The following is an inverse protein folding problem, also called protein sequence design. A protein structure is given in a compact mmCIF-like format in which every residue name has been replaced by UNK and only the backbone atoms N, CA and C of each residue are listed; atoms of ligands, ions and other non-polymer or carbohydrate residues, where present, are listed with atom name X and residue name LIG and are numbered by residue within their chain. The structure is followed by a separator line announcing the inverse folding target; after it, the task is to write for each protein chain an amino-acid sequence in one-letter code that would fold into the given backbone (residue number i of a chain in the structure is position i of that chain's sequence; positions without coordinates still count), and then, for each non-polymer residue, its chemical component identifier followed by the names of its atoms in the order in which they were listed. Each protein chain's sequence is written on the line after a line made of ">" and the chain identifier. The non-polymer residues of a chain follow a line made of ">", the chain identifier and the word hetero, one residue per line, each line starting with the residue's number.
data_IF_562230410723
#
_entry.id   IF_562230410723
#
_cell.length_a   1.000
_cell.length_b   1.000
_cell.length_c   1.000
_cell.angle_alpha   90.00
_cell.angle_beta   90.00
_cell.angle_gamma   90.00
#
_symmetry.space_group_name_H-M   'P 1'
#
loop_
_entity.id
_entity.type
_entity.pdbx_description
1 polymer ?
#
# COMPACT_ATOMS: atom_id res chain seq x y z
N UNK A 1 7.44 -18.57 23.52
CA UNK A 1 6.50 -19.36 22.86
C UNK A 1 5.16 -18.67 22.53
N UNK A 2 4.67 -17.86 23.26
CA UNK A 2 3.71 -17.04 23.10
C UNK A 2 3.47 -15.78 22.11
N UNK A 3 4.65 -15.13 22.05
CA UNK A 3 4.72 -14.29 20.87
C UNK A 3 4.65 -15.02 19.28
N UNK A 4 5.58 -15.76 19.29
CA UNK A 4 5.52 -16.34 17.83
C UNK A 4 3.92 -16.87 17.38
N UNK A 5 3.43 -17.89 18.26
CA UNK A 5 1.65 -18.33 18.51
C UNK A 5 0.87 -17.08 17.81
N UNK A 6 1.37 -15.40 18.83
CA UNK A 6 0.32 -14.37 18.31
C UNK A 6 0.89 -13.66 17.28
N UNK A 7 2.21 -13.64 16.81
CA UNK A 7 2.37 -13.08 15.09
C UNK A 7 2.00 -14.02 14.19
N UNK A 8 1.67 -15.11 14.33
CA UNK A 8 1.23 -16.03 13.33
C UNK A 8 0.04 -16.07 13.09
N UNK A 9 -0.76 -16.09 14.64
CA UNK A 9 -1.99 -15.79 14.36
C UNK A 9 -2.57 -14.45 13.80
N UNK A 10 -1.98 -13.24 14.34
CA UNK A 10 -2.12 -11.78 13.50
C UNK A 10 -1.57 -12.13 11.78
N UNK A 11 -1.15 -12.69 11.24
CA UNK A 11 -0.91 -13.52 9.89
C UNK A 11 -1.86 -14.12 9.17
N UNK A 12 -2.38 -14.79 9.61
CA UNK A 12 -3.87 -15.81 9.32
C UNK A 12 -4.66 -14.84 9.55
N UNK A 13 -4.72 -13.71 10.58
CA UNK A 13 -6.35 -12.94 10.29
C UNK A 13 -5.86 -11.79 9.07
N UNK A 14 -4.80 -11.35 8.49
CA UNK A 14 -4.45 -10.54 7.73
C UNK A 14 -4.28 -11.21 6.45
N UNK A 15 -4.34 -12.76 6.11
CA UNK A 15 -4.73 -13.56 5.35
C UNK A 15 -6.36 -13.54 5.06
N UNK A 16 -6.81 -14.17 6.38
CA UNK A 16 -8.30 -13.98 5.97
C UNK A 16 -9.03 -12.51 6.09
N UNK A 17 -8.25 -11.70 5.95
CA UNK A 17 -9.16 -10.25 6.00
C UNK A 17 -8.66 -9.92 4.49
N UNK A 18 -7.39 -10.93 3.91
CA UNK A 18 -7.23 -10.42 1.85
C UNK A 18 -8.49 -10.87 1.28
N UNK A 19 -8.58 -12.16 2.04
CA UNK A 19 -9.80 -12.87 1.36
C UNK A 19 -10.94 -12.74 1.57
N UNK A 20 -11.57 -11.99 2.68
CA UNK A 20 -12.91 -11.33 2.75
C UNK A 20 -13.06 -9.76 1.65
N UNK A 21 -11.54 -9.18 2.11
CA UNK A 21 -11.51 -7.74 1.25
C UNK A 21 -11.74 -8.94 -0.61
N UNK A 22 -11.49 -9.50 -1.37
CA UNK A 22 -11.43 -10.22 -2.56
C UNK A 22 -13.07 -9.88 -2.39
N UNK A 23 -13.73 -11.11 -1.95
CA UNK A 23 -15.08 -11.50 -2.19
C UNK A 23 -15.88 -10.51 -1.87
N UNK A 24 -15.65 -9.48 -1.17
CA UNK A 24 -16.50 -8.23 -0.82
C UNK A 24 -16.10 -7.02 -2.01
N UNK A 25 -14.96 -6.99 -1.75
CA UNK A 25 -14.35 -5.42 -2.83
C UNK A 25 -14.15 -5.88 -4.24
N UNK A 26 -13.93 -7.34 -4.66
CA UNK A 26 -14.20 -7.32 -6.25
C UNK A 26 -15.20 -8.16 -6.60
N UNK A 27 -15.66 -9.23 -5.90
CA UNK A 27 -17.14 -9.96 -6.58
C UNK A 27 -18.16 -9.51 -6.36
N UNK A 28 -17.94 -9.11 -4.79
CA UNK A 28 -19.37 -8.03 -4.69
C UNK A 28 -19.58 -6.62 -5.65
N UNK A 29 -19.01 -6.23 -5.80
CA UNK A 29 -18.62 -4.61 -7.03
C UNK A 29 -18.65 -5.54 -8.18
N UNK A 30 -18.14 -6.39 -8.63
CA UNK A 30 -18.45 -7.38 -10.15
C UNK A 30 -20.46 -7.66 -10.47
N UNK A 31 -20.25 -8.22 -9.17
CA UNK A 31 -22.09 -8.48 -9.08
C UNK A 31 -22.91 -7.32 -9.28
N UNK A 32 -22.70 -5.97 -8.78
CA UNK A 32 -23.54 -4.75 -8.63
C UNK A 32 -23.52 -4.32 -9.91
N UNK A 33 -21.97 -4.24 -10.78
CA UNK A 33 -21.97 -3.41 -11.74
C UNK A 33 -22.21 -3.91 -13.11
N UNK A 34 -22.55 -5.75 -12.95
CA UNK A 34 -23.35 -6.57 -13.89
C UNK A 34 -24.75 -6.22 -13.92
N UNK A 35 -25.39 -6.21 -12.64
CA UNK A 35 -26.58 -5.96 -12.12
C UNK A 35 -26.67 -4.67 -12.97
N UNK A 36 -26.28 -3.49 -12.91
CA UNK A 36 -26.54 -2.27 -13.40
C UNK A 36 -26.30 -2.10 -14.93
N UNK A 37 -25.33 -2.83 -15.33
CA UNK A 37 -25.02 -2.94 -17.07
C UNK A 37 -26.60 -3.92 -17.60
N UNK A 38 -27.06 -4.82 -16.89
CA UNK A 38 -28.27 -5.32 -17.49
C UNK A 38 -29.29 -4.63 -17.69
N UNK A 39 -29.66 -4.38 -16.15
CA UNK A 39 -30.76 -3.37 -16.26
C UNK A 39 -31.03 -1.94 -16.98
N UNK A 40 -29.54 -1.49 -16.96
CA UNK A 40 -29.85 -0.79 -18.00
C UNK A 40 -29.46 -0.95 -20.27
N UNK A 41 -29.42 -2.41 -19.84
CA UNK A 41 -29.78 -3.00 -21.25
C UNK A 41 -30.82 -3.72 -21.37
N UNK A 42 -31.75 -4.12 -20.74
CA UNK A 42 -32.65 -4.71 -20.88
C UNK A 42 -33.78 -4.17 -19.45
N UNK A 43 -34.45 -3.16 -19.87
CA UNK A 43 -34.80 -2.51 -18.96
C UNK A 43 -36.64 -3.32 -18.21
N UNK A 44 -36.56 -4.41 -19.40
CA UNK A 44 -38.47 -5.31 -19.05
C UNK A 44 -37.68 -6.42 -17.66
N UNK A 45 -36.11 -7.03 -17.62
CA UNK A 45 -35.78 -8.05 -16.66
C UNK A 45 -36.03 -7.60 -15.40
N UNK A 46 -36.53 -6.41 -14.72
CA UNK A 46 -37.39 -6.53 -13.45
C UNK A 46 -36.29 -6.25 -12.46
N UNK A 47 -35.44 -5.90 -12.39
CA UNK A 47 -34.37 -5.90 -11.43
C UNK A 47 -33.19 -4.35 -12.45
N UNK A 48 -33.98 -3.52 -11.92
CA UNK A 48 -32.98 -2.65 -12.32
C UNK A 48 -32.08 -1.51 -11.05
N UNK A 49 -31.25 -1.43 -10.88
CA UNK A 49 -30.57 -0.17 -9.98
C UNK A 49 -30.50 0.91 -10.71
N UNK A 50 -31.08 1.73 -10.02
CA UNK A 50 -31.46 3.30 -10.34
C UNK A 50 -29.44 4.06 -10.81
N UNK A 51 -29.43 4.88 -11.72
CA UNK A 51 -28.24 5.58 -12.27
C UNK A 51 -27.77 6.32 -10.75
N UNK A 52 -28.63 6.31 -10.13
CA UNK A 52 -28.66 7.66 -8.90
C UNK A 52 -28.04 6.52 -7.53
N UNK A 53 -28.44 5.40 -7.49
CA UNK A 53 -27.48 4.09 -6.56
C UNK A 53 -26.67 3.92 -6.97
N UNK A 54 -26.59 3.50 -8.08
CA UNK A 54 -25.27 3.25 -8.89
C UNK A 54 -24.44 3.91 -8.52
N UNK A 55 -24.47 5.39 -9.19
CA UNK A 55 -23.50 6.38 -8.45
C UNK A 55 -23.35 6.67 -7.03
N UNK A 56 -24.05 6.37 -5.63
CA UNK A 56 -23.99 6.20 -4.66
C UNK A 56 -23.07 5.09 -4.10
N UNK A 57 -23.30 4.41 -4.93
CA UNK A 57 -22.53 2.58 -4.46
C UNK A 57 -21.14 3.26 -5.18
N UNK A 58 -21.17 3.33 -6.43
CA UNK A 58 -19.62 3.45 -6.29
C UNK A 58 -18.55 4.39 -6.13
N UNK A 59 -19.21 5.40 -5.86
CA UNK A 59 -18.37 6.83 -5.45
C UNK A 59 -18.26 7.08 -4.03
N UNK A 60 -19.34 6.23 -3.37
CA UNK A 60 -19.10 6.53 -1.77
C UNK A 60 -18.95 5.30 -1.54
N UNK A 61 -19.94 4.29 -1.31
CA UNK A 61 -19.78 2.87 -1.24
C UNK A 61 -18.79 2.23 -1.28
N UNK A 62 -18.10 1.85 -2.15
CA UNK A 62 -17.09 1.23 -2.79
C UNK A 62 -15.77 2.33 -2.08
N UNK A 63 -15.68 2.93 -2.13
CA UNK A 63 -14.05 3.81 -1.26
C UNK A 63 -14.47 3.28 0.30
N UNK A 64 -15.42 3.44 0.99
CA UNK A 64 -15.78 3.54 2.11
C UNK A 64 -15.86 2.25 2.30
N UNK A 65 -15.76 1.34 1.67
CA UNK A 65 -15.35 0.20 1.58
C UNK A 65 -14.06 -0.45 2.15
N UNK A 66 -13.18 -0.06 1.08
CA UNK A 66 -11.92 -0.06 1.14
C UNK A 66 -10.78 0.77 2.57
N UNK A 67 -11.70 1.64 2.66
CA UNK A 67 -11.47 2.62 4.29
C UNK A 67 -11.74 1.20 5.24
N UNK A 68 -12.55 0.87 4.90
CA UNK A 68 -12.85 -0.11 6.77
C UNK A 68 -12.08 -1.39 6.19
N UNK A 69 -11.54 -1.75 4.85
CA UNK A 69 -10.88 -2.59 5.18
C UNK A 69 -9.11 -2.50 5.31
N UNK A 70 -8.75 -1.08 5.36
CA UNK A 70 -7.94 -0.44 5.61
C UNK A 70 -7.83 -0.54 7.33
N UNK A 71 -8.84 0.04 7.75
CA UNK A 71 -9.29 0.28 9.06
C UNK A 71 -9.13 -1.56 10.18
N UNK A 72 -9.68 -2.14 9.33
CA UNK A 72 -9.89 -3.87 10.09
C UNK A 72 -7.97 -4.39 9.70
N UNK A 73 -7.34 -4.41 9.00
CA UNK A 73 -6.23 -4.08 8.62
C UNK A 73 -4.98 -3.35 9.84
N UNK A 74 -5.62 -2.68 10.13
CA UNK A 74 -4.56 -1.74 11.13
C UNK A 74 -4.96 -2.55 12.50
N UNK A 75 -6.16 -3.01 12.88
CA UNK A 75 -6.90 -3.24 14.45
C UNK A 75 -6.10 -4.72 14.13
N UNK A 76 -6.03 -5.91 13.08
CA UNK A 76 -5.47 -7.09 13.11
C UNK A 76 -4.02 -7.23 13.27
N UNK A 77 -3.49 -5.88 13.04
CA UNK A 77 -1.72 -5.97 12.98
C UNK A 77 -1.24 -5.83 14.29
N UNK A 78 0.11 -5.88 14.66
CA UNK A 78 0.65 -5.25 15.90
C UNK A 78 0.62 -3.46 15.62
N UNK A 79 0.19 -2.78 16.32
CA UNK A 79 0.06 -1.37 16.42
C UNK A 79 1.71 -1.14 16.87
N UNK A 80 2.39 -0.74 16.16
CA UNK A 80 3.89 -0.08 16.75
C UNK A 80 3.71 1.02 16.87
N UNK A 81 3.96 1.53 18.01
CA UNK A 81 3.33 2.91 18.85
C UNK A 81 4.69 4.06 17.81
N UNK A 82 5.24 4.19 16.69
CA UNK A 82 5.99 5.08 15.91
C UNK A 82 5.56 4.58 14.91
N UNK A 83 5.18 5.62 13.88
CA UNK A 83 4.82 5.78 12.45
C UNK A 83 5.54 6.68 11.80
N UNK A 84 6.10 6.09 10.73
CA UNK A 84 6.56 6.55 9.71
C UNK A 84 5.65 8.22 8.63
N UNK A 85 5.75 8.84 9.12
CA UNK A 85 4.63 10.11 8.53
C UNK A 85 5.25 10.74 7.13
N UNK A 86 6.79 10.21 6.66
CA UNK A 86 7.62 10.74 5.60
C UNK A 86 6.59 10.56 4.53
N UNK A 87 6.43 9.36 3.87
CA UNK A 87 5.64 9.07 3.06
C UNK A 87 4.73 9.58 3.04
N UNK A 88 3.74 9.72 3.64
CA UNK A 88 2.60 10.54 4.05
C UNK A 88 2.54 12.23 3.99
N UNK A 89 3.30 12.78 4.32
CA UNK A 89 3.67 14.38 4.40
C UNK A 89 4.28 14.36 2.54
N UNK A 90 4.47 13.77 1.79
CA UNK A 90 4.82 13.70 0.42
C UNK A 90 3.42 13.68 -0.13
N UNK A 91 2.82 13.08 -0.21
CA UNK A 91 1.37 12.75 -0.17
C UNK A 91 0.73 13.85 0.11
N UNK A 92 0.21 14.49 1.20
CA UNK A 92 0.17 15.95 1.08
C UNK A 92 0.54 16.51 0.85
N UNK A 93 1.46 16.62 0.29
CA UNK A 93 2.25 18.01 -0.57
C UNK A 93 1.83 18.18 -2.06
N UNK A 94 1.35 16.23 -2.55
CA UNK A 94 0.83 16.09 -3.91
C UNK A 94 -0.63 16.59 -4.11
N UNK A 95 -1.59 16.44 -3.12
CA UNK A 95 -3.04 16.47 -2.97
C UNK A 95 -3.47 17.49 -3.88
N UNK A 96 -2.77 19.00 -3.26
CA UNK A 96 -3.27 19.85 -4.20
C UNK A 96 -2.92 20.18 -5.58
N UNK A 97 -2.21 19.19 -6.28
CA UNK A 97 -1.50 19.23 -7.11
C UNK A 97 -2.86 18.53 -8.35
N UNK A 98 -2.46 17.20 -7.36
CA UNK A 98 -3.51 16.16 -8.18
C UNK A 98 -5.12 16.86 -8.05
N UNK A 99 -5.57 17.97 -7.37
CA UNK A 99 -7.35 18.02 -7.01
C UNK A 99 -7.32 19.14 -8.42
N UNK A 100 -5.88 19.95 -8.86
CA UNK A 100 -6.01 20.60 -9.53
C UNK A 100 -6.02 20.11 -11.14
N UNK A 101 -5.19 19.05 -11.15
CA UNK A 101 -5.01 18.14 -12.19
C UNK A 101 -6.73 17.52 -12.31
N UNK A 102 -6.90 16.76 -11.53
CA UNK A 102 -8.42 16.01 -11.42
C UNK A 102 -9.71 17.15 -12.03
N UNK A 103 -9.68 18.68 -11.34
CA UNK A 103 -10.83 19.39 -11.97
C UNK A 103 -10.50 19.88 -12.81
N UNK A 104 -9.25 19.67 -14.29
CA UNK A 104 -9.27 20.13 -15.01
C UNK A 104 -8.76 18.42 -16.52
N UNK A 105 -9.12 17.64 -15.67
CA UNK A 105 -8.71 16.39 -16.34
C UNK A 105 -10.07 15.47 -16.09
N UNK A 106 -10.87 15.38 -15.07
CA UNK A 106 -12.11 14.67 -14.86
C UNK A 106 -13.29 15.41 -14.92
N UNK A 107 -13.15 16.47 -14.13
CA UNK A 107 -14.99 17.27 -14.20
C UNK A 107 -15.53 17.99 -15.57
N UNK A 108 -14.23 18.26 -16.17
CA UNK A 108 -14.80 18.98 -17.97
C UNK A 108 -15.68 17.47 -18.73
N UNK A 109 -15.42 16.82 -18.38
CA UNK A 109 -16.04 15.28 -19.02
C UNK A 109 -17.68 15.18 -18.63
N UNK A 110 -17.56 15.45 -17.06
CA UNK A 110 -19.17 15.60 -16.85
C UNK A 110 -20.06 17.08 -16.62
N UNK A 111 -19.16 17.85 -17.09
CA UNK A 111 -19.86 19.31 -17.37
C UNK A 111 -18.98 20.53 -17.50
N UNK A 112 -18.84 20.83 -19.09
CA UNK A 112 -18.06 21.66 -19.44
C UNK A 112 -17.65 23.30 -19.26
N UNK A 113 -18.57 23.27 -17.87
CA UNK A 113 -18.48 24.60 -17.03
C UNK A 113 -17.06 24.58 -16.14
N UNK A 114 -16.65 23.69 -15.87
CA UNK A 114 -15.20 23.22 -15.31
C UNK A 114 -13.76 23.46 -16.20
N UNK A 115 -14.22 23.95 -17.10
CA UNK A 115 -13.16 23.56 -18.22
C UNK A 115 -12.14 25.05 -18.08
N UNK A 116 -10.91 25.25 -17.70
CA UNK A 116 -10.69 26.69 -17.60
C UNK A 116 -9.02 26.30 -18.46
N UNK A 117 -8.52 24.89 -18.02
CA UNK A 117 -7.10 25.04 -19.44
C UNK A 117 -7.24 23.83 -20.23
N UNK A 118 -7.84 24.45 -21.33
CA UNK A 118 -8.11 23.12 -22.50
C UNK A 118 -7.18 22.27 -23.30
N UNK A 119 -5.21 22.80 -22.52
CA UNK A 119 -4.76 21.92 -22.84
C UNK A 119 -4.67 20.56 -22.56
N UNK A 120 -4.88 20.66 -21.22
CA UNK A 120 -4.77 18.69 -20.29
C UNK A 120 -6.14 18.34 -20.62
N UNK A 121 -7.07 18.75 -20.99
CA UNK A 121 -8.81 18.25 -21.92
C UNK A 121 -7.77 17.55 -23.24
N UNK A 122 -7.67 18.26 -24.34
CA UNK A 122 -7.15 17.94 -25.45
C UNK A 122 -6.17 17.03 -25.44
N UNK A 123 -4.94 16.73 -24.36
CA UNK A 123 -4.31 15.69 -23.82
C UNK A 123 -4.53 14.54 -23.78
N UNK A 124 -6.38 14.35 -22.70
CA UNK A 124 -6.90 13.41 -22.44
C UNK A 124 -7.25 12.64 -24.04
N UNK A 125 -7.91 13.48 -24.62
CA UNK A 125 -8.50 13.40 -26.17
C UNK A 125 -7.60 12.68 -26.94
N UNK A 126 -6.41 13.32 -27.36
CA UNK A 126 -5.35 12.37 -27.46
C UNK A 126 -4.75 11.54 -27.38
N UNK A 127 -4.59 11.23 -26.10
CA UNK A 127 -3.80 9.50 -25.15
C UNK A 127 -4.91 8.63 -25.83
N UNK A 128 -6.34 9.37 -25.44
CA UNK A 128 -7.84 8.53 -26.10
C UNK A 128 -7.96 8.20 -27.19
N UNK A 129 -7.59 9.07 -28.42
CA UNK A 129 -7.64 8.85 -29.87
C UNK A 129 -6.15 8.14 -30.27
N UNK A 130 -4.89 8.60 -30.10
CA UNK A 130 -3.86 7.74 -30.00
C UNK A 130 -3.49 6.07 -29.57
N UNK A 131 -4.15 5.67 -28.75
CA UNK A 131 -4.39 4.79 -28.16
C UNK A 131 -5.50 3.81 -28.48
N UNK A 132 -6.62 4.27 -29.10
CA UNK A 132 -7.78 4.08 -29.70
C UNK A 132 -8.94 3.31 -29.17
N UNK A 133 -9.19 4.06 -27.49
CA UNK A 133 -10.05 3.42 -26.62
C UNK A 133 -11.53 4.01 -27.17
N UNK A 134 -12.12 3.59 -26.49
CA UNK A 134 -13.98 3.82 -26.75
C UNK A 134 -13.87 5.02 -26.02
N UNK A 135 -14.93 5.90 -26.81
CA UNK A 135 -15.59 6.94 -26.32
C UNK A 135 -16.38 6.94 -25.09
N UNK A 136 -16.02 7.82 -24.61
CA UNK A 136 -16.27 7.86 -22.99
C UNK A 136 -15.58 6.91 -21.76
N UNK A 137 -14.47 6.83 -22.33
CA UNK A 137 -13.06 6.30 -21.31
C UNK A 137 -12.75 7.41 -20.83
N UNK A 138 -12.26 8.59 -21.37
CA UNK A 138 -11.88 9.56 -21.29
C UNK A 138 -11.46 10.26 -19.68
N UNK A 139 -12.74 10.20 -18.71
CA UNK A 139 -12.88 10.19 -17.34
C UNK A 139 -12.30 9.28 -16.68
N UNK A 140 -12.08 8.28 -17.20
CA UNK A 140 -11.43 6.74 -16.44
C UNK A 140 -9.83 7.02 -16.32
N UNK A 141 -9.50 7.35 -17.87
CA UNK A 141 -8.28 7.76 -17.94
C UNK A 141 -7.79 8.47 -17.05
N UNK A 142 -8.41 9.79 -17.11
CA UNK A 142 -8.65 11.17 -16.55
C UNK A 142 -7.97 10.83 -14.93
N UNK A 143 -8.67 10.28 -14.31
CA UNK A 143 -8.87 10.07 -13.06
C UNK A 143 -7.50 8.93 -12.38
N UNK A 144 -7.73 7.86 -13.52
CA UNK A 144 -6.25 7.10 -13.40
C UNK A 144 -5.00 8.20 -13.69
N UNK A 145 -4.41 8.31 -14.25
CA UNK A 145 -3.53 9.70 -14.42
C UNK A 145 -2.99 10.19 -13.24
N UNK A 146 -5.04 11.18 -12.74
CA UNK A 146 -4.39 11.87 -11.46
C UNK A 146 -4.11 11.28 -9.80
N UNK A 147 -4.74 9.75 -10.12
CA UNK A 147 -3.95 9.09 -8.75
C UNK A 147 -2.41 8.38 -9.05
N UNK A 148 -2.18 8.31 -10.30
CA UNK A 148 -0.76 7.66 -10.45
C UNK A 148 0.10 9.24 -10.13
N UNK A 149 -0.50 10.18 -10.94
CA UNK A 149 0.36 11.12 -10.25
C UNK A 149 0.91 11.70 -9.01
N UNK A 150 -0.23 11.58 -8.17
CA UNK A 150 -0.54 11.62 -6.47
C UNK A 150 0.42 10.40 -5.75
N UNK A 151 0.37 9.38 -6.25
CA UNK A 151 0.85 8.28 -5.95
C UNK A 151 2.54 8.12 -6.15
N UNK A 152 2.79 8.10 -7.25
CA UNK A 152 4.35 7.71 -7.42
C UNK A 152 5.54 8.79 -6.24
N UNK A 153 5.34 10.42 -6.21
CA UNK A 153 5.70 10.78 -4.87
C UNK A 153 5.84 9.98 -3.64
N UNK A 154 4.55 9.22 -3.11
CA UNK A 154 4.49 8.67 -2.04
C UNK A 154 5.54 7.20 -2.22
N UNK A 155 5.02 6.66 -3.45
CA UNK A 155 5.89 5.55 -3.52
C UNK A 155 7.38 5.74 -3.81
N UNK A 156 8.07 6.24 -4.29
CA UNK A 156 9.45 6.67 -3.98
C UNK A 156 9.88 6.96 -2.60
N UNK A 157 9.12 8.15 -1.51
CA UNK A 157 9.36 8.41 -0.37
C UNK A 157 9.02 6.82 1.09
N UNK A 158 8.21 5.75 0.06
CA UNK A 158 7.99 4.83 0.85
C UNK A 158 9.80 3.97 0.58
N UNK A 159 9.72 3.99 -0.69
CA UNK A 159 10.89 3.24 -1.31
C UNK A 159 12.11 3.31 -0.46
N UNK A 160 12.25 5.13 0.22
CA UNK A 160 13.76 4.97 0.20
C UNK A 160 13.89 5.26 1.64
N UNK A 161 12.63 5.22 2.31
CA UNK A 161 12.31 5.19 3.74
C UNK A 161 12.26 3.94 4.57
N UNK A 162 11.34 3.32 3.99
CA UNK A 162 11.38 1.32 4.06
C UNK A 162 12.60 0.73 3.95
N UNK A 163 13.19 1.17 2.75
CA UNK A 163 14.76 0.60 2.66
C UNK A 163 15.90 0.64 3.95
N UNK A 164 16.05 2.03 4.01
CA UNK A 164 16.45 2.60 5.41
C UNK A 164 16.34 2.02 6.45
N UNK A 165 15.16 1.60 6.57
CA UNK A 165 15.06 1.00 8.13
C UNK A 165 15.18 -0.45 8.20
N UNK A 166 15.01 -0.54 7.22
CA UNK A 166 15.14 -2.14 7.20
C UNK A 166 16.65 -3.01 7.64
N UNK A 167 17.42 -1.67 6.50
CA UNK A 167 19.33 -1.88 6.70
C UNK A 167 19.82 -1.45 8.01
N UNK A 168 18.96 -0.88 9.06
CA UNK A 168 18.93 -0.79 10.70
C UNK A 168 18.68 -1.85 11.43
N UNK A 169 17.66 -2.18 11.23
CA UNK A 169 17.27 -3.27 11.33
C UNK A 169 17.86 -4.77 11.29
N UNK A 170 18.33 -4.81 10.56
CA UNK A 170 19.04 -6.42 9.90
C UNK A 170 20.49 -5.82 10.66
N UNK A 171 21.39 -4.58 10.66
CA UNK A 171 22.03 -4.14 11.10
C UNK A 171 22.47 -4.48 12.62
N UNK A 172 21.37 -3.97 13.30
CA UNK A 172 21.24 -4.16 14.93
C UNK A 172 20.95 -5.55 15.06
N UNK A 173 20.84 -6.49 14.43
CA UNK A 173 20.38 -7.93 14.97
C UNK A 173 21.77 -8.92 14.90
N UNK A 174 22.64 -8.40 13.48
CA UNK A 174 24.13 -8.72 13.56
C UNK A 174 24.48 -8.20 14.67
N UNK A 175 24.61 -7.05 14.81
CA UNK A 175 25.82 -6.47 16.08
C UNK A 175 25.21 -7.12 17.53
N UNK A 176 23.72 -7.61 17.59
CA UNK A 176 23.66 -7.94 18.78
C UNK A 176 24.14 -9.55 19.02
N UNK A 177 24.35 -10.46 17.83
CA UNK A 177 25.03 -11.71 17.92
C UNK A 177 26.17 -11.60 17.79
N UNK A 178 26.65 -10.43 17.16
CA UNK A 178 28.33 -10.65 17.54
C UNK A 178 28.48 -10.13 19.06
N UNK A 179 27.99 -9.25 19.26
CA UNK A 179 28.08 -8.76 21.08
C UNK A 179 28.14 -9.70 21.97
N UNK A 180 27.16 -10.82 21.58
CA UNK A 180 27.25 -12.22 22.62
C UNK A 180 28.79 -12.78 22.17
N UNK A 181 28.77 -13.11 21.31
CA UNK A 181 30.51 -13.32 21.12
C UNK A 181 31.28 -12.88 21.93
N UNK A 182 31.53 -11.32 21.43
CA UNK A 182 32.87 -10.52 22.32
C UNK A 182 32.23 -10.90 23.84
N UNK A 183 31.34 -11.00 23.81
CA UNK A 183 30.94 -10.91 25.95
C UNK A 183 31.33 -12.14 26.44
N UNK A 184 30.94 -13.09 25.29
CA UNK A 184 31.48 -14.83 25.88
C UNK A 184 32.97 -14.81 26.03
N UNK A 185 33.90 -14.05 25.20
CA UNK A 185 35.17 -13.85 25.69
C UNK A 185 35.79 -13.12 27.40
N UNK A 186 34.95 -12.83 27.42
CA UNK A 186 34.93 -11.85 29.26
C UNK A 186 35.33 -10.52 28.72
N UNK A 187 35.54 -10.17 27.97
CA UNK A 187 35.36 -8.61 27.95
C UNK A 187 34.09 -7.42 28.51
N UNK A 188 33.94 -6.28 28.63
CA UNK A 188 33.25 -5.83 29.42
C UNK A 188 32.21 -5.26 28.61
N UNK A 189 31.08 -4.71 28.88
CA UNK A 189 29.61 -4.47 27.60
C UNK A 189 30.35 -3.21 26.86
N UNK A 190 30.92 -2.79 27.97
CA UNK A 190 31.67 -0.98 26.84
C UNK A 190 32.42 -1.89 26.37
N UNK A 191 33.12 -2.36 26.43
CA UNK A 191 34.55 -2.63 25.85
C UNK A 191 34.06 -3.49 24.39
N UNK A 192 33.26 -4.28 24.84
CA UNK A 192 32.65 -4.80 23.64
C UNK A 192 32.23 -4.57 22.61
N UNK A 193 31.25 -3.18 23.12
CA UNK A 193 30.82 -2.23 22.23
C UNK A 193 31.65 -1.24 21.11
N UNK A 194 32.85 -0.68 21.88
CA UNK A 194 34.02 -0.27 21.46
C UNK A 194 34.62 -1.39 20.10
N UNK A 195 35.09 -2.77 20.50
CA UNK A 195 35.58 -3.56 19.69
C UNK A 195 34.86 -3.30 18.57
N UNK A 196 33.54 -3.81 18.77
CA UNK A 196 32.33 -3.91 17.35
C UNK A 196 31.89 -2.99 16.50
N UNK A 197 32.25 -1.90 17.27
CA UNK A 197 32.24 -0.41 16.80
C UNK A 197 32.56 0.32 15.13
N UNK A 198 34.18 -0.42 15.28
CA UNK A 198 34.92 -0.61 14.37
C UNK A 198 34.03 -1.35 13.13
N UNK A 199 33.29 -2.73 13.34
CA UNK A 199 32.59 -3.54 11.92
C UNK A 199 31.49 -3.08 11.42
N UNK A 200 31.57 -3.75 9.96
CA UNK A 200 30.14 -2.78 9.23
C UNK A 200 29.18 -3.63 9.50
N UNK A 201 27.83 -3.07 10.11
CA UNK A 201 26.61 -3.18 10.66
C UNK A 201 25.88 -2.54 9.84
N UNK A 202 25.77 -2.11 8.68
CA UNK A 202 25.16 -1.20 7.16
C UNK A 202 24.39 -0.16 7.50
N UNK A 203 23.25 -0.69 7.79
CA UNK A 203 22.34 1.37 8.11
C UNK A 203 22.88 1.24 9.76
N UNK A 204 23.19 0.45 10.60
CA UNK A 204 23.15 0.63 12.02
C UNK A 204 24.43 0.87 12.39
N UNK A 205 25.83 1.08 11.27
CA UNK A 205 27.14 1.10 11.88
C UNK A 205 27.58 2.99 12.06
N UNK A 206 26.49 3.57 11.51
CA UNK A 206 26.83 5.00 11.98
C UNK A 206 26.16 5.38 13.35
N UNK A 207 25.03 4.49 13.76
CA UNK A 207 24.55 5.29 14.92
C UNK A 207 25.18 4.09 15.77
N UNK A 208 25.70 2.93 15.55
CA UNK A 208 26.67 2.08 16.49
C UNK A 208 27.98 3.00 17.23
N UNK A 209 28.32 3.51 16.13
CA UNK A 209 29.57 4.43 16.34
C UNK A 209 29.34 6.02 17.29
N UNK A 210 28.42 6.48 17.19
CA UNK A 210 28.07 7.41 18.00
C UNK A 210 27.47 7.22 19.09
N UNK A 211 26.68 5.84 19.22
CA UNK A 211 25.98 5.33 20.35
C UNK A 211 27.82 5.28 21.36
N UNK A 212 28.77 4.68 20.96
CA UNK A 212 30.22 4.00 21.64
C UNK A 212 30.68 5.07 22.02
N UNK A 213 30.97 5.82 21.09
CA UNK A 213 31.70 7.33 21.38
C UNK A 213 31.26 7.43 22.79
N UNK A 214 29.93 8.24 22.72
CA UNK A 214 29.35 8.74 24.29
C UNK A 214 29.03 8.29 25.31
N UNK A 215 29.03 6.76 25.00
CA UNK A 215 29.12 6.14 26.28
C UNK A 215 31.09 5.74 26.94
N UNK A 216 31.85 5.93 25.50
CA UNK A 216 33.11 6.17 26.05
C UNK A 216 33.61 7.65 27.00
N UNK A 217 32.70 8.49 26.45
CA UNK A 217 32.69 9.79 27.10
C UNK A 217 31.68 10.24 28.31
N UNK A 218 31.16 8.93 28.95
CA UNK A 218 30.84 8.81 29.91
C UNK A 218 28.88 9.79 30.20
N UNK A 219 28.38 9.43 28.49
CA UNK A 219 27.27 10.19 28.65
C UNK A 219 26.17 9.38 29.16
N UNK A 220 25.10 9.88 29.85
CA UNK A 220 23.86 9.12 30.67
C UNK A 220 23.28 8.48 29.27
N UNK A 221 23.29 7.38 29.66
CA UNK A 221 22.64 5.75 28.47
C UNK A 221 21.13 6.43 27.98
N UNK A 222 20.36 6.99 28.96
CA UNK A 222 18.97 7.61 28.74
C UNK A 222 19.12 8.98 27.03
N UNK A 223 19.66 9.79 27.67
CA UNK A 223 20.12 10.77 26.19
C UNK A 223 20.72 9.76 25.33
N UNK A 224 21.79 8.86 25.16
CA UNK A 224 21.99 8.25 23.81
C UNK A 224 20.77 7.74 23.38
N UNK A 225 19.88 6.61 23.91
CA UNK A 225 18.66 6.59 23.85
C UNK A 225 17.78 7.26 23.07
N UNK A 226 17.69 8.23 23.98
CA UNK A 226 17.00 9.69 23.13
C UNK A 226 17.43 10.35 21.97
N UNK A 227 18.73 10.48 21.70
CA UNK A 227 18.91 11.37 20.34
C UNK A 227 19.04 9.86 19.31
N UNK A 228 19.16 8.69 19.85
CA UNK A 228 18.90 7.44 18.73
C UNK A 228 17.74 7.59 18.29
N UNK A 229 16.50 7.24 19.26
CA UNK A 229 15.09 7.93 19.12
C UNK A 229 15.04 8.84 18.12
N UNK A 230 15.77 9.54 18.31
CA UNK A 230 14.83 11.30 17.56
C UNK A 230 15.21 10.98 16.30
N UNK A 231 16.36 9.74 15.59
CA UNK A 231 17.32 9.55 14.44
C UNK A 231 16.44 8.30 13.51
N UNK A 232 16.15 7.33 14.30
CA UNK A 232 15.44 6.33 14.29
C UNK A 232 14.12 5.84 14.28
N UNK A 233 12.98 5.66 13.28
CA UNK A 233 11.84 5.55 13.03
C UNK A 233 11.25 4.40 13.41
N UNK A 234 12.25 2.82 13.13
CA UNK A 234 11.79 1.68 13.47
C UNK A 234 11.82 1.49 14.83
N UNK A 235 10.77 0.74 15.11
CA UNK A 235 10.16 0.60 15.96
C UNK A 235 10.84 -0.90 16.98
N UNK A 236 11.46 -1.96 16.41
CA UNK A 236 11.92 -3.20 16.40
C UNK A 236 13.50 -3.03 16.94
N UNK A 237 14.41 -1.85 16.11
CA UNK A 237 15.10 -1.17 16.05
C UNK A 237 14.98 -0.27 17.48
N UNK A 238 14.22 0.27 18.04
CA UNK A 238 14.08 1.14 19.31
C UNK A 238 14.06 0.72 20.56
N UNK A 239 13.26 -0.93 19.92
CA UNK A 239 13.22 -1.73 21.24
C UNK A 239 14.25 -2.36 22.01
N UNK A 240 15.06 -2.56 20.48
CA UNK A 240 16.65 -3.86 20.92
C UNK A 240 17.90 -2.81 21.79
N UNK A 241 17.62 -1.83 20.78
CA UNK A 241 18.74 -0.57 21.31
C UNK A 241 18.35 0.14 22.89
N UNK A 242 16.65 0.06 23.18
CA UNK A 242 16.14 0.27 24.46
C UNK A 242 16.94 -0.61 25.22
N UNK A 243 16.13 -2.02 25.37
CA UNK A 243 16.84 -3.17 26.00
C UNK A 243 18.02 -3.51 26.09
N UNK A 244 18.89 -3.17 25.08
CA UNK A 244 20.39 -3.07 25.23
C UNK A 244 20.99 -2.21 26.26
N UNK A 245 20.52 -1.26 25.69
CA UNK A 245 20.77 -0.16 27.09
C UNK A 245 20.52 -0.45 28.72
N UNK A 246 19.41 -0.92 28.62
CA UNK A 246 19.16 -1.12 29.85
C UNK A 246 19.60 -2.12 30.56
N UNK A 247 19.58 -3.37 29.59
CA UNK A 247 21.22 -4.77 30.47
C UNK A 247 21.86 -3.65 30.26
N UNK A 248 22.58 -2.94 29.86
CA UNK A 248 24.12 -2.37 30.43
C UNK A 248 23.93 -1.82 31.97
N UNK A 249 22.91 -0.67 32.04
CA UNK A 249 22.72 0.48 33.42
C UNK A 249 22.24 -0.67 34.56
N UNK A 250 21.13 -1.88 34.32
CA UNK A 250 20.63 -2.05 35.78
C UNK A 250 21.21 -3.76 35.46
N UNK A 251 21.54 -4.38 34.11
CA UNK A 251 21.82 -6.01 34.69
C UNK A 251 23.50 -5.93 34.34
N UNK A 252 23.93 -5.01 34.17
CA UNK A 252 25.81 -5.33 34.33
C UNK A 252 26.13 -5.79 32.75
N UNK A 253 25.18 -5.70 31.80
CA UNK A 253 25.49 -6.58 30.63
C UNK A 253 26.17 -8.03 30.73
N UNK A 254 25.33 -8.55 31.46
CA UNK A 254 25.42 -10.38 31.89
C UNK A 254 25.03 -10.67 30.30
N UNK A 255 26.14 -11.58 29.96
CA UNK A 255 26.07 -12.00 28.61
C UNK A 255 24.77 -13.07 28.59
N UNK A 256 24.09 -13.97 29.56
CA UNK A 256 23.17 -14.74 29.49
C UNK A 256 21.87 -13.15 29.00
N UNK A 257 21.77 -12.13 29.24
CA UNK A 257 20.90 -11.27 29.54
C UNK A 257 21.03 -10.75 27.63
N UNK A 258 22.53 -10.36 27.56
CA UNK A 258 22.59 -10.47 26.10
C UNK A 258 22.50 -11.37 24.55
N UNK A 259 23.15 -12.29 25.40
CA UNK A 259 22.23 -13.70 24.60
C UNK A 259 20.62 -13.64 24.25
N UNK A 260 20.19 -13.57 25.46
CA UNK A 260 18.61 -13.22 25.39
C UNK A 260 17.73 -12.18 24.22
N UNK A 261 18.77 -10.96 24.31
CA UNK A 261 18.16 -9.73 23.31
C UNK A 261 18.15 -10.60 22.12
N UNK A 262 19.52 -10.95 21.47
CA UNK A 262 19.94 -10.98 20.31
C UNK A 262 19.15 -12.23 19.96
N UNK A 263 18.74 -13.18 20.41
CA UNK A 263 17.77 -14.30 20.42
C UNK A 263 16.56 -13.73 20.02
N UNK A 264 15.85 -12.95 20.76
CA UNK A 264 14.76 -11.82 20.54
C UNK A 264 14.67 -11.03 19.26
N UNK A 265 15.61 -10.38 19.04
CA UNK A 265 15.86 -9.73 17.33
C UNK A 265 15.71 -10.88 16.97
N UNK A 266 16.37 -11.31 16.58
CA UNK A 266 16.56 -13.04 15.61
C UNK A 266 15.15 -13.50 15.06
N UNK A 267 14.99 -13.78 16.01
CA UNK A 267 13.58 -14.45 16.81
C UNK A 267 12.47 -13.53 15.75
N UNK A 268 12.29 -12.32 16.31
CA UNK A 268 11.35 -11.53 15.74
C UNK A 268 11.68 -10.94 14.45
N UNK A 269 12.57 -11.06 13.52
CA UNK A 269 13.18 -11.19 12.56
C UNK A 269 12.82 -11.98 11.81
N UNK A 270 13.04 -13.13 12.28
CA UNK A 270 12.24 -14.24 11.53
C UNK A 270 10.55 -14.70 11.56
N UNK A 271 10.11 -14.27 12.32
CA UNK A 271 8.39 -14.48 12.39
C UNK A 271 8.24 -13.04 11.74
N UNK A 272 8.81 -11.75 11.66
CA UNK A 272 8.24 -11.06 10.65
C UNK A 272 8.62 -11.13 8.97
N UNK A 273 9.56 -12.58 8.95
CA UNK A 273 9.75 -12.84 7.81
C UNK A 273 8.30 -14.11 7.13
N UNK A 274 8.43 -14.77 8.42
CA UNK A 274 7.55 -15.85 8.14
C UNK A 274 6.25 -15.30 7.95
N UNK A 275 5.49 -14.63 8.41
CA UNK A 275 4.04 -13.80 8.15
C UNK A 275 4.18 -12.94 6.87
N UNK A 276 5.36 -12.47 6.32
CA UNK A 276 5.28 -11.64 4.60
C UNK A 276 5.40 -13.01 3.94
N UNK A 277 6.30 -14.50 4.14
CA UNK A 277 6.34 -15.24 3.31
C UNK A 277 4.36 -15.55 3.64
N UNK A 278 4.09 -15.80 4.37
CA UNK A 278 2.44 -16.21 4.54
C UNK A 278 1.84 -15.28 3.55
N UNK A 279 1.56 -14.16 3.71
CA UNK A 279 0.96 -12.93 2.97
C UNK A 279 1.66 -12.79 1.40
N UNK A 280 2.70 -13.50 0.95
CA UNK A 280 2.93 -13.11 -0.25
C UNK A 280 2.41 -13.54 -1.58
N UNK A 281 1.97 -14.84 -1.68
CA UNK A 281 0.94 -15.68 -1.99
C UNK A 281 -0.13 -14.97 -2.62
N UNK A 282 -0.66 -14.22 -1.65
CA UNK A 282 -2.06 -13.07 -1.43
C UNK A 282 -2.17 -11.58 -2.21
N UNK A 283 -0.72 -11.48 -2.67
CA UNK A 283 -0.78 -10.43 -2.88
C UNK A 283 -1.52 -10.13 -4.92
N UNK A 284 -1.11 -11.39 -5.19
CA UNK A 284 -1.88 -11.35 -6.76
C UNK A 284 -2.98 -11.13 -6.64
N UNK A 285 -4.16 -11.89 -5.47
CA UNK A 285 -5.07 -11.96 -5.81
C UNK A 285 -6.20 -10.23 -6.47
N UNK A 286 -5.93 -9.68 -5.50
CA UNK A 286 -6.16 -8.12 -6.50
C UNK A 286 -5.95 -7.66 -7.71
N UNK A 287 -4.61 -8.35 -8.10
CA UNK A 287 -3.97 -8.02 -9.59
C UNK A 287 -5.21 -8.58 -10.99
N UNK A 288 -5.75 -9.72 -10.05
CA UNK A 288 -6.14 -11.09 -10.91
C UNK A 288 -7.54 -10.46 -10.81
N UNK A 289 -8.55 -9.79 -9.52
CA UNK A 289 -9.45 -9.36 -9.36
C UNK A 289 -9.95 -8.05 -10.11
N UNK A 290 -8.78 -7.18 -9.87
CA UNK A 290 -8.87 -5.89 -11.12
C UNK A 290 -8.43 -6.06 -12.38
N UNK A 291 -8.39 -7.09 -13.18
CA UNK A 291 -8.23 -7.52 -14.15
C UNK A 291 -9.40 -8.20 -14.71
N UNK A 292 -9.91 -8.98 -13.78
CA UNK A 292 -11.15 -9.48 -14.17
C UNK A 292 -12.14 -8.60 -14.11
N UNK A 293 -12.50 -7.76 -13.15
CA UNK A 293 -13.68 -6.84 -12.85
C UNK A 293 -13.26 -5.56 -14.16
N UNK A 294 -12.43 -5.01 -14.36
CA UNK A 294 -12.06 -4.34 -15.49
C UNK A 294 -12.46 -4.81 -16.79
N UNK A 295 -12.06 -6.30 -16.96
CA UNK A 295 -11.96 -6.82 -18.12
C UNK A 295 -13.49 -7.71 -18.36
N UNK A 296 -13.90 -7.92 -17.61
CA UNK A 296 -15.82 -7.84 -17.62
C UNK A 296 -16.53 -6.92 -17.77
N UNK A 297 -16.37 -5.92 -16.94
CA UNK A 297 -16.82 -4.53 -17.14
C UNK A 297 -17.03 -4.28 -19.11
N UNK A 298 -15.79 -4.14 -19.51
CA UNK A 298 -15.36 -3.40 -20.37
C UNK A 298 -16.27 -4.54 -21.75
N UNK A 299 -15.97 -5.94 -21.24
CA UNK A 299 -16.03 -6.94 -22.06
C UNK A 299 -18.06 -6.80 -22.50
N UNK A 300 -18.50 -6.50 -21.29
CA UNK A 300 -20.13 -6.46 -20.91
C UNK A 300 -20.44 -5.46 -22.00
N UNK A 301 -20.10 -4.17 -21.70
CA UNK A 301 -19.96 -2.90 -22.27
C UNK A 301 -20.01 -3.02 -23.98
N UNK A 302 -18.93 -3.72 -24.84
CA UNK A 302 -19.22 -4.48 -25.95
C UNK A 302 -19.93 -5.38 -26.67
N UNK A 303 -20.76 -6.17 -26.01
CA UNK A 303 -21.28 -6.85 -26.18
C UNK A 303 -22.62 -5.65 -26.28
N UNK A 304 -23.19 -5.48 -25.25
CA UNK A 304 -24.51 -4.32 -25.27
C UNK A 304 -24.03 -3.77 -26.32
N UNK A 305 -22.96 -3.15 -26.88
CA UNK A 305 -23.05 -2.06 -27.80
C UNK A 305 -23.08 -3.02 -29.06
N UNK A 306 -22.93 -3.32 -29.47
CA UNK A 306 -22.47 -4.55 -30.41
C UNK A 306 -23.88 -5.54 -31.22
N UNK A 307 -24.44 -5.63 -29.76
CA UNK A 307 -25.94 -6.04 -29.85
C UNK A 307 -26.98 -5.36 -30.53
N UNK A 308 -27.56 -5.64 -31.95
CA UNK A 308 -28.66 -4.84 -31.96
C UNK A 308 -29.72 -5.23 -31.30
N UNK A 309 -30.14 -4.88 -30.02
CA UNK A 309 -30.98 -5.33 -29.53
C UNK A 309 -32.85 -4.92 -29.36
N UNK A 310 -32.54 -3.93 -30.35
CA UNK A 310 -33.55 -2.59 -30.65
C UNK A 310 -33.72 -1.81 -30.03
N UNK A 311 -32.79 -1.39 -28.83
CA UNK A 311 -32.76 -0.64 -27.63
C UNK A 311 -31.76 0.76 -27.60
N UNK A 312 -32.04 1.93 -27.83
CA UNK A 312 -30.81 2.63 -27.94
C UNK A 312 -30.22 2.74 -26.35
N UNK A 313 -29.05 2.69 -26.37
CA UNK A 313 -28.78 2.58 -25.21
C UNK A 313 -27.15 3.81 -25.29
N UNK A 314 -27.42 4.94 -24.29
CA UNK A 314 -26.51 5.94 -24.32
C UNK A 314 -24.78 5.44 -23.42
N UNK A 315 -24.61 4.43 -25.14
CA UNK A 315 -23.06 4.12 -24.67
C UNK A 315 -21.56 4.65 -24.24
N UNK A 316 -21.55 6.01 -24.79
CA UNK A 316 -20.65 7.17 -23.85
C UNK A 316 -21.22 7.46 -22.80
N UNK A 317 -22.40 7.57 -22.10
CA UNK A 317 -22.94 7.65 -20.28
C UNK A 317 -22.36 6.77 -19.68
N UNK A 318 -22.92 5.58 -20.76
CA UNK A 318 -22.35 3.91 -19.85
C UNK A 318 -20.98 3.76 -19.54
N UNK A 319 -20.17 3.72 -20.49
CA UNK A 319 -18.75 3.94 -19.96
C UNK A 319 -18.18 4.94 -19.34
N UNK A 320 -18.42 6.46 -18.96
CA UNK A 320 -18.54 7.20 -17.85
C UNK A 320 -18.58 6.89 -17.02
N UNK A 321 -19.87 6.18 -16.74
CA UNK A 321 -20.35 5.85 -15.50
C UNK A 321 -19.60 4.51 -14.98
N UNK A 322 -19.51 3.85 -15.76
CA UNK A 322 -18.76 2.48 -15.34
C UNK A 322 -17.33 2.60 -14.79
N UNK A 323 -16.65 2.97 -16.06
CA UNK A 323 -15.22 3.14 -15.86
C UNK A 323 -14.58 4.30 -14.85
N UNK A 324 -15.07 5.25 -14.36
CA UNK A 324 -14.63 6.28 -13.83
C UNK A 324 -14.56 5.61 -12.70
N UNK A 325 -15.81 5.10 -12.09
CA UNK A 325 -15.66 4.98 -10.37
C UNK A 325 -14.94 3.53 -10.49
N UNK A 326 -14.44 2.62 -11.55
CA UNK A 326 -13.54 1.50 -11.09
C UNK A 326 -11.75 1.72 -11.42
N UNK A 327 -11.65 2.70 -12.13
CA UNK A 327 -10.28 3.38 -11.89
C UNK A 327 -9.77 3.71 -10.75
N UNK A 328 -10.76 4.45 -9.49
CA UNK A 328 -10.71 4.76 -8.25
C UNK A 328 -10.66 3.56 -7.43
N UNK A 329 -11.65 2.62 -8.11
CA UNK A 329 -11.46 1.15 -7.12
C UNK A 329 -10.31 0.28 -7.20
N UNK A 330 -9.41 0.44 -8.39
CA UNK A 330 -8.46 -0.39 -8.81
C UNK A 330 -7.26 -0.04 -7.86
N UNK A 331 -7.72 1.44 -7.91
CA UNK A 331 -6.66 2.01 -6.97
C UNK A 331 -6.58 2.05 -5.34
N UNK A 332 -7.91 2.15 -5.13
CA UNK A 332 -8.21 2.12 -3.46
C UNK A 332 -7.71 0.27 -3.28
N UNK A 333 -8.01 -1.09 -4.26
CA UNK A 333 -7.29 -1.62 -4.17
C UNK A 333 -5.98 -2.43 -3.81
N UNK A 334 -5.29 -1.57 -4.73
CA UNK A 334 -4.03 -1.10 -4.12
C UNK A 334 -3.25 -0.89 -2.65
N UNK A 335 -4.35 -0.01 -1.97
CA UNK A 335 -4.06 0.75 -1.11
C UNK A 335 -3.73 -0.24 0.02
N UNK A 336 -5.26 -0.80 -0.20
CA UNK A 336 -5.55 -1.83 0.94
C UNK A 336 -4.90 -2.90 1.02
N UNK A 337 -4.50 -3.91 -0.08
CA UNK A 337 -3.39 -4.96 -0.68
C UNK A 337 -2.37 -4.43 0.43
N UNK A 338 -1.41 -3.29 -0.04
CA UNK A 338 -0.49 -2.89 0.87
C UNK A 338 -0.43 -2.38 2.64
N UNK A 339 -1.38 -2.17 2.54
CA UNK A 339 -1.82 -2.05 4.50
C UNK A 339 -1.91 -3.62 4.82
N UNK A 340 -2.60 -4.86 3.92
CA UNK A 340 -3.04 -5.82 5.06
C UNK A 340 -1.15 -6.49 5.16
N UNK A 341 -0.80 -6.56 3.61
CA UNK A 341 1.01 -7.54 3.52
C UNK A 341 1.71 -6.73 4.57
N UNK A 342 1.68 -5.22 4.13
CA UNK A 342 3.02 -4.74 4.73
C UNK A 342 2.83 -4.15 6.07
N UNK A 343 1.50 -3.62 6.30
CA UNK A 343 0.79 -3.22 7.69
C UNK A 343 0.89 -1.27 7.49
N UNK A 344 1.54 -1.53 6.35
CA UNK A 344 1.65 0.56 6.37
C UNK A 344 0.83 0.94 4.81
N UNK A 345 -0.13 2.25 4.99
CA UNK A 345 -0.66 2.49 3.74
C UNK A 345 -0.07 2.70 2.88
N UNK A 346 1.35 3.32 2.85
CA UNK A 346 2.55 4.03 2.24
C UNK A 346 2.92 2.77 1.36
N UNK A 347 3.07 1.63 1.72
CA UNK A 347 3.43 0.61 0.87
C UNK A 347 2.27 0.29 -0.11
N UNK A 348 0.86 0.37 0.01
CA UNK A 348 -0.05 0.48 -0.82
C UNK A 348 0.19 1.42 -2.09
N UNK A 349 0.90 2.05 -2.08
CA UNK A 349 1.28 3.53 -3.46
C UNK A 349 1.72 2.85 -4.38
N UNK A 350 2.52 1.78 -4.00
CA UNK A 350 3.06 0.64 -5.51
C UNK A 350 2.34 0.18 -6.19
N UNK A 351 1.41 -0.68 -5.25
CA UNK A 351 0.01 -1.85 -5.65
C UNK A 351 -0.79 -0.67 -6.36
N UNK A 352 -1.54 0.50 -6.08
CA UNK A 352 -2.60 1.25 -6.44
C UNK A 352 -1.76 2.05 -7.90
N UNK A 353 -0.34 2.25 -8.01
CA UNK A 353 -0.09 2.81 -9.36
C UNK A 353 -0.09 1.40 -10.61
N UNK A 354 0.55 0.26 -9.73
CA UNK A 354 0.18 -0.95 -10.71
C UNK A 354 -0.93 -1.76 -11.10
N UNK A 355 -2.48 -1.45 -10.17
CA UNK A 355 -3.52 -1.92 -10.17
C UNK A 355 -3.99 -0.81 -11.24
N UNK A 356 -3.50 0.08 -11.59
CA UNK A 356 -4.36 1.25 -12.05
C UNK A 356 -4.03 1.06 -13.60
N UNK A 357 -2.60 0.97 -13.44
CA UNK A 357 -2.21 0.57 -15.38
C UNK A 357 -2.68 -0.84 -15.42
N UNK A 358 -3.02 -1.89 -14.84
CA UNK A 358 -3.78 -3.07 -14.73
C UNK A 358 -5.18 -2.61 -15.34
N UNK A 359 -6.02 -1.98 -14.99
CA UNK A 359 -7.24 -1.10 -15.10
C UNK A 359 -7.16 -0.81 -16.32
N UNK A 360 -6.49 0.24 -16.87
CA UNK A 360 -6.35 0.97 -17.39
C UNK A 360 -5.64 0.12 -19.12
N UNK A 361 -4.77 -0.86 -18.94
CA UNK A 361 -4.71 -2.11 -19.73
C UNK A 361 -5.57 -2.86 -20.21
N UNK A 362 -6.54 -3.06 -19.08
CA UNK A 362 -7.80 -3.98 -19.53
C UNK A 362 -8.58 -3.71 -20.22
N UNK A 363 -9.27 -1.69 -19.82
CA UNK A 363 -10.22 -1.09 -20.48
C UNK A 363 -9.27 -1.15 -21.96
N UNK A 364 -8.08 -1.04 -22.58
CA UNK A 364 -7.45 -0.90 -23.13
C UNK A 364 -7.48 -2.48 -24.42
N UNK A 365 -7.13 -3.22 -23.93
CA UNK A 365 -6.96 -4.48 -24.32
C UNK A 365 -8.33 -5.19 -24.68
N UNK A 366 -9.55 -5.07 -23.95
CA UNK A 366 -11.10 -5.19 -24.31
C UNK A 366 -11.42 -4.30 -25.71
N UNK A 367 -11.16 -3.25 -25.69
CA UNK A 367 -11.64 -2.22 -26.21
C UNK A 367 -10.98 -2.33 -28.02
N UNK A 368 -9.36 -3.17 -27.89
CA UNK A 368 -8.72 -3.01 -29.43
C UNK A 368 -8.61 -4.85 -29.69
N UNK A 369 -8.68 -5.73 -28.68
CA UNK A 369 -8.91 -6.97 -29.35
C UNK A 369 -9.95 -7.39 -30.07
N UNK A 370 -10.83 -6.33 -29.80
CA UNK A 370 -12.40 -7.21 -30.76
C UNK A 370 -13.22 -7.79 -29.79
N UNK A 371 -12.60 -8.41 -28.43
CA UNK A 371 -13.63 -9.12 -27.58
C UNK A 371 -15.03 -8.67 -27.22
N UNK A 372 -15.22 -7.98 -27.97
CA UNK A 372 -16.79 -7.41 -27.29
C UNK A 372 -17.25 -7.72 -28.81
N UNK A 373 -16.71 -8.90 -29.94
CA UNK A 373 -17.77 -9.37 -31.10
C UNK A 373 -18.21 -10.17 -30.62
#
# INVERSE_FOLDING_TARGET
>A
RNLSITVKGKGEAAAMLMEAYTIIGILGVLGIFLVFVVGMSLPTAGVSVSPTQFFLFSFIVMPALSFLFIFAGDMSQFNYPVSNWKPYYVLLATLPFGALLASQIVLPFFSESFLRVPALYNMIIWIRKSLNFAEGTEAAIGVTLTLIFIAIPGWIADYYTAGREGKIQDGITQFLRDLVEVRKSGLSPEKSLEALASRDYRGFSKYLKDISTKINWGYPLRQIYEEFAAKVTNWIALVNIYLLIDTMEVGGGKEQSIESLAEFSESTKQLEAEKRAVLMPLVIVPYIGAALLTGTTVMFLGFFTGATLGVSVPQIMLYRTLLTPLAIHSFTLGLVTGKIISGRVSSGFKHAVILSLVALGGIWAVSNLNLGG
#
